data_IF_481544708792
#
_entry.id   IF_481544708792
#
_cell.length_a   1.000
_cell.length_b   1.000
_cell.length_c   1.000
_cell.angle_alpha   90.00
_cell.angle_beta   90.00
_cell.angle_gamma   90.00
#
_symmetry.space_group_name_H-M   'P 1'
#
loop_
_entity.id
_entity.type
_entity.pdbx_description
1 polymer ?
#
# COMPACT_ATOMS: atom_id res chain seq x y z
N UNK A 1 58.19 -21.48 -4.02
CA UNK A 1 57.18 -22.08 -2.75
C UNK A 1 56.17 -21.69 -3.35
N UNK A 2 54.83 -22.60 -3.15
CA UNK A 2 53.75 -22.72 -4.03
C UNK A 2 52.55 -21.54 -3.49
N UNK A 3 51.69 -21.13 -4.22
CA UNK A 3 50.18 -20.77 -4.32
C UNK A 3 49.65 -20.97 -3.55
N UNK A 4 48.36 -19.86 -2.42
CA UNK A 4 47.12 -20.44 -2.95
C UNK A 4 46.38 -19.07 -2.95
N UNK A 5 45.67 -19.22 -4.10
CA UNK A 5 44.36 -18.11 -4.35
C UNK A 5 43.11 -18.64 -3.75
N UNK A 6 42.93 -17.99 -2.62
CA UNK A 6 41.68 -18.21 -2.60
C UNK A 6 40.70 -17.22 -2.93
N UNK A 7 39.92 -17.75 -4.41
CA UNK A 7 39.23 -17.21 -4.85
C UNK A 7 37.67 -17.31 -4.15
N UNK A 8 37.21 -16.76 -3.25
CA UNK A 8 36.10 -16.71 -2.53
C UNK A 8 34.65 -15.70 -4.19
N UNK A 9 33.83 -16.72 -4.61
CA UNK A 9 32.42 -17.00 -5.28
C UNK A 9 31.74 -15.44 -5.74
N UNK A 10 32.23 -15.40 -7.36
CA UNK A 10 30.89 -14.87 -7.88
C UNK A 10 29.88 -15.71 -7.89
N UNK A 11 29.32 -15.54 -7.00
CA UNK A 11 27.63 -15.83 -7.01
C UNK A 11 26.68 -15.40 -7.77
N UNK A 12 26.60 -15.17 -8.85
CA UNK A 12 25.20 -14.85 -9.95
C UNK A 12 24.31 -15.84 -9.49
N UNK A 13 23.02 -15.15 -8.61
CA UNK A 13 22.34 -15.65 -8.80
C UNK A 13 20.53 -14.43 -8.77
N UNK A 14 20.46 -14.32 -9.86
CA UNK A 14 18.84 -13.44 -9.38
C UNK A 14 17.69 -13.74 -8.22
N UNK A 15 18.82 -12.99 -7.34
CA UNK A 15 18.56 -12.98 -5.97
C UNK A 15 17.27 -12.21 -5.86
N UNK A 16 15.43 -13.11 -5.81
CA UNK A 16 14.54 -12.58 -5.62
C UNK A 16 15.02 -11.49 -4.05
N UNK A 17 14.60 -10.04 -4.60
CA UNK A 17 14.90 -9.45 -3.30
C UNK A 17 13.73 -10.14 -1.97
N UNK A 18 14.05 -9.90 -0.79
CA UNK A 18 13.22 -10.60 0.33
C UNK A 18 11.91 -10.26 0.11
N UNK A 19 10.92 -10.38 0.00
CA UNK A 19 9.62 -10.31 0.18
C UNK A 19 9.28 -10.01 1.37
N UNK A 20 8.95 -8.23 1.34
CA UNK A 20 9.27 -7.93 2.39
C UNK A 20 7.53 -8.59 3.55
N UNK A 21 8.47 -8.03 4.55
CA UNK A 21 7.29 -9.23 5.73
C UNK A 21 6.25 -8.07 6.03
N UNK A 22 4.75 -8.67 6.19
CA UNK A 22 4.12 -7.81 6.56
C UNK A 22 3.96 -7.18 7.55
N UNK A 23 3.67 -6.05 7.84
CA UNK A 23 3.44 -5.08 9.05
C UNK A 23 2.72 -5.66 9.85
N UNK A 24 3.67 -5.33 11.66
CA UNK A 24 2.78 -5.83 12.20
C UNK A 24 1.68 -5.28 13.15
N UNK A 25 1.01 -5.78 13.59
CA UNK A 25 -0.42 -5.20 14.45
C UNK A 25 0.11 -4.23 15.04
N UNK A 26 1.25 -4.06 15.69
CA UNK A 26 1.57 -2.17 16.54
C UNK A 26 1.51 -1.29 15.53
N UNK A 27 2.01 -1.60 13.94
CA UNK A 27 2.50 -0.68 13.40
C UNK A 27 1.47 -0.17 12.79
N UNK A 28 0.58 -1.51 12.63
CA UNK A 28 -0.77 -1.38 11.44
C UNK A 28 -1.63 -0.09 12.90
N UNK A 29 -1.75 -0.32 14.14
CA UNK A 29 -2.71 0.59 14.77
C UNK A 29 -2.30 1.69 14.65
N UNK A 30 -0.62 1.86 14.94
CA UNK A 30 0.20 3.65 14.77
C UNK A 30 -0.26 4.30 13.43
N UNK A 31 -0.37 3.69 12.37
CA UNK A 31 -0.61 4.19 10.97
C UNK A 31 -1.34 5.52 10.95
N UNK A 32 -1.49 6.31 10.19
CA UNK A 32 -1.93 7.01 9.47
C UNK A 32 -1.53 8.29 9.13
N UNK A 33 -2.51 8.68 8.52
CA UNK A 33 -2.15 9.96 7.03
C UNK A 33 -1.66 10.95 8.17
N UNK A 34 -0.73 11.76 7.45
CA UNK A 34 -0.26 13.14 8.22
C UNK A 34 -1.26 14.03 8.19
N UNK A 35 -2.19 14.00 6.89
CA UNK A 35 -2.80 15.27 6.52
C UNK A 35 -3.84 14.66 7.55
N UNK A 36 -4.48 15.68 8.75
CA UNK A 36 -5.63 15.44 9.62
C UNK A 36 -7.03 15.24 9.09
N UNK A 37 -7.51 15.41 7.84
CA UNK A 37 -8.67 14.83 7.68
C UNK A 37 -8.59 13.75 6.86
N UNK A 38 -7.67 13.40 6.80
CA UNK A 38 -7.60 11.96 6.03
C UNK A 38 -7.33 10.90 6.94
N UNK A 39 -6.39 11.32 8.13
CA UNK A 39 -6.26 10.70 9.48
C UNK A 39 -7.93 10.49 9.74
N UNK A 40 -8.67 10.94 9.96
CA UNK A 40 -9.96 11.00 10.21
C UNK A 40 -11.01 9.99 9.92
N UNK A 41 -10.76 9.97 8.09
CA UNK A 41 -11.55 9.29 7.57
C UNK A 41 -10.83 7.71 7.37
N UNK A 42 -9.81 7.56 7.34
CA UNK A 42 -9.11 6.95 7.39
C UNK A 42 -9.20 6.11 8.79
N UNK A 43 -9.43 6.82 9.86
CA UNK A 43 -9.62 6.12 11.03
C UNK A 43 -10.90 5.72 11.09
N UNK A 44 -12.39 6.10 11.16
CA UNK A 44 -13.50 5.96 10.57
C UNK A 44 -14.61 4.98 9.88
N UNK A 45 -13.56 4.84 8.76
CA UNK A 45 -13.91 4.07 7.78
C UNK A 45 -12.64 2.79 6.95
N UNK A 46 -11.67 3.18 6.82
CA UNK A 46 -10.59 2.09 6.20
C UNK A 46 -9.84 1.42 6.94
N UNK A 47 -9.52 1.99 7.91
CA UNK A 47 -8.65 1.56 9.26
C UNK A 47 -9.32 -0.19 9.72
N UNK A 48 -10.80 -0.39 9.90
CA UNK A 48 -11.46 -1.14 10.20
C UNK A 48 -10.88 -2.76 9.80
N UNK A 49 -11.00 -2.51 8.09
CA UNK A 49 -10.18 -3.67 7.35
C UNK A 49 -8.95 -3.63 7.10
N UNK A 50 -8.26 -2.64 6.52
CA UNK A 50 -6.97 -2.63 5.69
C UNK A 50 -6.23 -2.58 7.28
N UNK A 51 -6.34 -2.02 8.83
CA UNK A 51 -5.16 -2.48 9.95
C UNK A 51 -5.89 -4.20 10.04
N UNK A 52 -6.53 -4.50 9.85
CA UNK A 52 -6.96 -6.10 10.80
C UNK A 52 -6.02 -7.16 9.97
N UNK A 53 -5.56 -7.62 10.31
CA UNK A 53 -5.19 -8.99 9.40
C UNK A 53 -6.38 -10.14 9.39
N UNK A 54 -6.90 -10.18 10.25
CA UNK A 54 -8.38 -10.97 9.81
C UNK A 54 -9.55 -10.87 9.15
N UNK A 55 -9.55 -9.47 8.12
CA UNK A 55 -10.56 -8.95 7.64
C UNK A 55 -10.10 -9.34 6.03
N UNK A 56 -8.92 -10.03 5.97
CA UNK A 56 -8.73 -10.43 4.34
C UNK A 56 -8.74 -9.20 3.75
N UNK A 57 -8.54 -8.03 3.90
CA UNK A 57 -8.40 -6.89 3.03
C UNK A 57 -6.88 -6.40 3.10
N UNK A 58 -6.19 -5.93 1.67
CA UNK A 58 -4.57 -5.85 1.76
C UNK A 58 -4.04 -4.45 3.29
N UNK A 59 -3.37 -5.35 3.60
CA UNK A 59 -3.32 -4.60 4.95
C UNK A 59 -2.21 -3.21 4.50
N UNK A 60 -2.36 -2.31 4.90
CA UNK A 60 -2.20 -0.67 4.86
C UNK A 60 -0.48 -0.87 4.76
N UNK A 61 0.17 -0.03 3.90
CA UNK A 61 1.31 -0.41 3.87
C UNK A 61 2.21 -1.65 3.81
N UNK A 62 1.73 -2.40 3.24
CA UNK A 62 2.55 -4.21 2.96
C UNK A 62 2.50 -4.01 1.47
N UNK A 63 3.49 -3.83 1.45
CA UNK A 63 4.62 -3.18 -0.08
C UNK A 63 3.93 -4.98 -0.79
N UNK A 64 4.47 -6.03 -0.90
CA UNK A 64 3.67 -7.62 -1.77
C UNK A 64 2.86 -7.41 -1.80
N UNK A 65 1.91 -7.08 -0.73
CA UNK A 65 0.60 -6.98 -1.37
C UNK A 65 -0.46 -5.94 -2.13
N UNK A 66 0.85 -4.55 -1.74
CA UNK A 66 0.19 -3.25 -2.87
C UNK A 66 0.61 -3.06 -3.95
N UNK A 67 1.86 -3.92 -4.29
CA UNK A 67 2.67 -3.86 -5.34
C UNK A 67 1.98 -4.55 -6.78
N UNK A 68 1.53 -5.61 -6.55
CA UNK A 68 0.80 -6.22 -7.65
C UNK A 68 -0.90 -4.85 -8.16
N UNK A 69 -1.08 -4.86 -6.83
CA UNK A 69 -2.33 -4.07 -7.27
C UNK A 69 -2.66 -2.12 -7.26
N UNK A 70 -1.38 -1.92 -7.37
CA UNK A 70 -0.88 -0.38 -7.51
C UNK A 70 -0.03 -0.51 -9.35
N UNK A 71 0.38 -1.96 -9.63
CA UNK A 71 0.73 -2.07 -10.87
C UNK A 71 -0.63 -2.07 -12.25
N UNK A 72 -1.75 -2.13 -11.36
CA UNK A 72 -3.26 -1.96 -12.47
C UNK A 72 -3.82 -0.32 -12.29
N UNK A 73 -3.12 0.09 -11.98
CA UNK A 73 -3.31 1.67 -11.98
C UNK A 73 -4.20 2.50 -10.62
N UNK A 74 -4.34 3.70 -10.85
CA UNK A 74 -4.68 4.18 -9.77
C UNK A 74 -6.26 4.18 -9.74
N UNK A 75 -6.39 4.45 -10.85
CA UNK A 75 -7.84 4.46 -11.70
C UNK A 75 -8.74 3.55 -11.63
N UNK A 76 -8.15 2.08 -11.60
CA UNK A 76 -8.82 0.71 -11.49
C UNK A 76 -9.20 0.52 -9.74
N UNK A 77 -7.66 0.81 -8.91
CA UNK A 77 -8.48 1.21 -7.38
C UNK A 77 -9.48 2.00 -7.28
N UNK A 78 -9.09 3.19 -7.47
CA UNK A 78 -10.23 4.12 -7.47
C UNK A 78 -12.06 3.54 -7.81
N UNK A 79 -12.20 3.14 -8.52
CA UNK A 79 -13.53 2.39 -9.33
C UNK A 79 -13.66 1.44 -8.59
N UNK A 80 -12.97 0.28 -8.33
CA UNK A 80 -13.39 -0.48 -7.20
C UNK A 80 -13.27 -0.29 -5.78
N UNK A 81 -12.87 0.98 -5.34
CA UNK A 81 -13.38 2.02 -3.89
C UNK A 81 -14.97 2.36 -4.18
N UNK A 82 -15.12 3.04 -5.06
CA UNK A 82 -16.30 3.50 -5.34
C UNK A 82 -17.73 2.31 -5.39
N UNK A 83 -17.35 1.30 -6.52
CA UNK A 83 -18.06 0.28 -6.24
C UNK A 83 -18.17 -0.94 -5.91
N UNK A 84 -17.03 -1.03 -4.46
CA UNK A 84 -16.92 -2.02 -3.93
C UNK A 84 -16.48 -3.45 -4.76
N UNK A 85 -15.86 -4.35 -3.72
CA UNK A 85 -14.69 -5.31 -5.02
C UNK A 85 -14.18 -6.18 -3.47
N UNK A 86 -14.67 -7.35 -3.77
CA UNK A 86 -13.87 -8.87 -3.38
C UNK A 86 -14.11 -8.33 -1.56
N UNK A 87 -15.20 -8.07 -1.38
CA UNK A 87 -15.94 -8.11 -0.25
C UNK A 87 -15.34 -6.95 0.44
N UNK A 88 -14.89 -5.66 -0.26
CA UNK A 88 -15.20 -4.50 0.59
C UNK A 88 -16.21 -3.85 0.20
N UNK A 89 -17.04 -3.42 0.92
CA UNK A 89 -18.09 -2.11 0.39
C UNK A 89 -17.84 -1.46 -0.67
N UNK A 90 -18.88 -1.09 -0.98
CA UNK A 90 -18.63 0.28 -1.99
C UNK A 90 -18.64 1.38 -0.80
N UNK A 91 -17.46 2.36 -1.76
CA UNK A 91 -17.35 3.75 -1.08
C UNK A 91 -16.50 3.25 0.68
N UNK A 92 -15.89 2.07 0.86
CA UNK A 92 -14.96 1.93 1.44
C UNK A 92 -15.87 2.16 3.10
N UNK A 93 -17.21 2.51 3.51
CA UNK A 93 -18.10 3.02 4.27
C UNK A 93 -17.73 4.04 4.74
N UNK A 94 -17.20 5.15 3.68
CA UNK A 94 -16.65 6.40 3.76
C UNK A 94 -17.84 7.36 3.61
N UNK A 95 -18.95 7.48 3.74
CA UNK A 95 -20.02 8.63 3.85
C UNK A 95 -19.83 10.03 3.25
N UNK A 96 -18.72 10.33 3.97
CA UNK A 96 -17.78 12.18 3.76
C UNK A 96 -16.88 11.93 2.99
N UNK A 97 -16.55 10.74 2.19
CA UNK A 97 -15.19 10.84 1.43
C UNK A 97 -15.48 11.58 -0.21
N UNK A 98 -14.89 12.53 -0.19
CA UNK A 98 -14.48 12.82 -1.99
C UNK A 98 -13.64 12.03 -3.06
N UNK A 99 -14.16 12.33 -4.11
CA UNK A 99 -12.94 11.41 -5.05
C UNK A 99 -11.26 12.01 -4.78
N UNK A 100 -11.33 12.93 -3.95
CA UNK A 100 -9.59 12.93 -3.76
C UNK A 100 -9.38 12.48 -2.55
N UNK A 101 -10.64 12.27 -1.78
CA UNK A 101 -9.46 11.62 -0.36
C UNK A 101 -9.54 10.17 -0.57
N UNK A 102 -10.67 9.92 -1.38
CA UNK A 102 -10.64 8.58 -2.04
C UNK A 102 -8.78 8.01 -2.84
N UNK A 103 -8.44 8.51 -3.68
CA UNK A 103 -7.22 8.69 -4.44
C UNK A 103 -6.08 9.13 -3.11
N UNK A 104 -6.09 9.95 -1.90
CA UNK A 104 -5.41 9.86 -1.52
C UNK A 104 -5.21 8.73 -0.10
N UNK A 105 -6.47 8.32 -0.01
CA UNK A 105 -6.50 7.30 1.26
C UNK A 105 -6.28 6.01 0.25
N UNK A 106 -6.08 5.90 -0.62
CA UNK A 106 -5.94 4.39 -1.70
C UNK A 106 -4.30 4.75 -1.90
N UNK A 107 -3.93 5.91 -2.48
CA UNK A 107 -2.13 5.78 -2.49
C UNK A 107 -1.71 5.90 -0.91
N UNK A 108 -2.12 6.20 0.09
CA UNK A 108 -1.82 6.24 1.98
C UNK A 108 -1.79 4.61 2.08
N UNK A 109 -3.07 3.80 1.65
CA UNK A 109 -2.48 2.42 1.98
C UNK A 109 -1.58 1.64 0.83
N UNK A 110 -1.65 2.07 -0.65
CA UNK A 110 -0.65 1.14 -1.05
C UNK A 110 1.12 1.89 -0.74
N UNK A 111 1.18 2.36 -0.02
CA UNK A 111 3.04 3.06 0.02
C UNK A 111 3.02 4.15 -0.60
N UNK A 112 2.24 4.61 -1.49
CA UNK A 112 2.63 5.93 -2.05
C UNK A 112 2.86 7.15 -1.91
N UNK A 113 3.61 8.36 -2.24
CA UNK A 113 3.46 9.35 -1.53
C UNK A 113 2.30 10.03 -2.53
N UNK A 114 1.78 11.53 -2.14
CA UNK A 114 1.25 12.33 -2.66
C UNK A 114 1.08 12.04 -4.25
N UNK A 115 0.18 12.28 -4.92
CA UNK A 115 0.01 12.50 -6.48
C UNK A 115 0.82 13.68 -6.57
N UNK A 116 2.50 13.31 -7.69
CA UNK A 116 3.09 14.30 -8.10
C UNK A 116 2.18 15.28 -9.16
N UNK A 117 2.06 16.42 -8.50
CA UNK A 117 1.25 17.46 -9.72
C UNK A 117 1.12 17.34 -11.01
N UNK A 118 1.03 16.32 -12.06
CA UNK A 118 0.76 16.61 -13.27
C UNK A 118 -0.40 17.21 -13.41
N UNK A 119 0.51 18.68 -13.48
CA UNK A 119 -0.37 19.89 -13.82
C UNK A 119 1.06 20.74 -14.23
N UNK A 120 1.30 20.19 -15.07
CA UNK A 120 3.07 20.97 -15.59
C UNK A 120 4.11 20.27 -16.91
N UNK A 121 3.06 19.50 -17.61
CA UNK A 121 3.68 18.80 -18.66
C UNK A 121 2.76 19.22 -19.55
N UNK A 122 2.56 20.58 -20.32
CA UNK A 122 1.54 20.99 -21.05
C UNK A 122 1.13 20.35 -22.63
#
# INVERSE_FOLDING_TARGET
>A
MSALIVAVGLAGGCGKAPEAAPPTAAALAALRPADARLAGLYETSCKACHANPDSGAPLARHATAWTPRWAKGPDLLLRHTLEGFNGMPAGGQCFSCTADDYQALIRFLAGQGPAANTEGDR
#
